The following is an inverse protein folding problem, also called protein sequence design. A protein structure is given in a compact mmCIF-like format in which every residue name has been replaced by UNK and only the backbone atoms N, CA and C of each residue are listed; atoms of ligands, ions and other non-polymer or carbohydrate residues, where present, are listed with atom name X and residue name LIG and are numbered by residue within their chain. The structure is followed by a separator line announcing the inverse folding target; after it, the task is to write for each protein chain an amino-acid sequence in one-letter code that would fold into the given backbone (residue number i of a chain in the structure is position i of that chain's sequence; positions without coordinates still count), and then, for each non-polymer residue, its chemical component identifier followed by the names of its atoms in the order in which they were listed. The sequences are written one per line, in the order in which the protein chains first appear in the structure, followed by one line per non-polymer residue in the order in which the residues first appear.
data_IF_886160434262
#
_entry.id   IF_886160434262
#
_cell.length_a   1.000
_cell.length_b   1.000
_cell.length_c   1.000
_cell.angle_alpha   90.00
_cell.angle_beta   90.00
_cell.angle_gamma   90.00
#
_symmetry.space_group_name_H-M   'P 1'
#
loop_
_entity.id
_entity.type
_entity.pdbx_description
1 polymer ?
#
# COMPACT_ATOMS: atom_id res chain seq x y z
N UNK A 1 4.71 27.42 1.06
CA UNK A 1 5.68 27.10 2.42
C UNK A 1 5.04 25.64 2.63
N UNK A 2 5.95 24.53 2.36
CA UNK A 2 6.14 23.12 2.71
C UNK A 2 5.50 22.83 4.41
N UNK A 3 3.98 22.87 4.65
CA UNK A 3 3.66 22.24 5.99
C UNK A 3 4.83 21.21 6.35
N UNK A 4 5.78 21.73 7.14
CA UNK A 4 6.45 20.36 8.20
C UNK A 4 5.77 19.86 9.40
N UNK A 5 4.59 20.10 9.81
CA UNK A 5 4.07 19.82 10.79
C UNK A 5 3.31 18.00 10.16
N UNK A 6 2.73 17.93 9.26
CA UNK A 6 2.23 17.19 8.92
C UNK A 6 3.19 15.98 8.70
N UNK A 7 4.19 16.17 7.58
CA UNK A 7 5.40 15.21 7.18
C UNK A 7 5.97 15.02 8.95
N UNK A 8 5.84 15.28 9.74
CA UNK A 8 6.25 15.06 10.84
C UNK A 8 5.29 14.00 12.01
N UNK A 9 4.21 13.99 11.78
CA UNK A 9 3.12 13.08 12.34
C UNK A 9 2.97 11.95 11.04
N UNK A 10 3.09 12.15 9.94
CA UNK A 10 3.76 10.65 9.43
C UNK A 10 4.79 9.95 9.73
N UNK A 11 5.72 10.54 9.78
CA UNK A 11 7.17 10.41 10.56
C UNK A 11 7.16 9.28 11.61
N UNK A 12 6.52 10.45 12.75
CA UNK A 12 6.31 9.62 14.15
C UNK A 12 5.54 8.34 14.13
N UNK A 13 4.33 8.43 13.01
CA UNK A 13 3.49 6.69 13.17
C UNK A 13 4.53 6.00 12.40
N UNK A 14 4.86 6.15 11.26
CA UNK A 14 5.92 5.38 10.57
C UNK A 14 6.80 4.72 11.64
N UNK A 15 7.83 5.44 12.62
CA UNK A 15 8.47 4.79 13.41
C UNK A 15 7.99 4.11 14.68
N UNK A 16 6.92 4.43 14.85
CA UNK A 16 5.86 3.84 15.89
C UNK A 16 5.72 2.07 15.03
N UNK A 17 4.74 2.44 13.92
CA UNK A 17 4.66 1.02 13.49
C UNK A 17 5.52 0.18 12.82
N UNK A 18 6.79 0.30 12.97
CA UNK A 18 7.94 -0.44 11.83
C UNK A 18 8.52 -0.64 13.24
N UNK A 19 8.67 -0.01 14.53
CA UNK A 19 9.08 -0.69 16.10
C UNK A 19 8.45 -1.54 16.27
N UNK A 20 7.16 -1.70 16.13
CA UNK A 20 6.34 -2.84 16.43
C UNK A 20 6.29 -4.02 15.71
N UNK A 21 6.96 -4.15 14.60
CA UNK A 21 7.32 -5.11 13.96
C UNK A 21 8.54 -6.10 13.90
N UNK A 22 8.43 -7.40 14.34
CA UNK A 22 9.55 -8.35 14.26
C UNK A 22 10.54 -9.07 13.15
N UNK A 23 9.69 -8.34 11.92
CA UNK A 23 10.42 -9.36 10.68
C UNK A 23 11.68 -8.74 10.42
N UNK A 24 12.11 -9.77 9.90
CA UNK A 24 13.57 -9.35 9.55
C UNK A 24 14.23 -8.45 8.61
N UNK A 25 12.76 -7.71 7.53
CA UNK A 25 12.44 -6.42 6.45
C UNK A 25 12.74 -5.12 7.21
N UNK A 26 11.99 -5.71 8.49
CA UNK A 26 12.00 -4.25 9.49
C UNK A 26 12.82 -3.34 9.79
N UNK A 27 13.94 -4.07 9.55
CA UNK A 27 15.22 -3.84 10.37
C UNK A 27 15.67 -2.21 9.46
N UNK A 28 15.32 -3.08 7.75
CA UNK A 28 16.25 -1.97 6.66
C UNK A 28 14.76 -0.80 6.79
N UNK A 29 13.56 -1.26 6.86
CA UNK A 29 12.67 0.29 7.00
C UNK A 29 13.24 1.10 8.40
N UNK A 30 13.46 0.67 9.28
CA UNK A 30 14.10 1.66 10.62
C UNK A 30 15.25 2.20 9.96
N UNK A 31 16.54 1.55 9.25
CA UNK A 31 17.73 2.08 8.89
C UNK A 31 17.04 3.39 7.79
N UNK A 32 16.19 2.85 6.82
CA UNK A 32 15.48 4.33 5.90
C UNK A 32 15.71 5.78 6.93
N UNK A 33 14.42 5.16 7.99
CA UNK A 33 13.74 6.28 9.04
C UNK A 33 14.73 6.97 10.02
N UNK A 34 16.00 6.38 9.89
CA UNK A 34 16.95 7.16 10.20
C UNK A 34 17.77 7.92 9.75
N UNK A 35 17.31 7.87 8.67
CA UNK A 35 18.35 9.40 7.62
C UNK A 35 17.22 10.45 7.69
N UNK A 36 15.76 10.89 8.05
CA UNK A 36 15.42 12.00 8.73
C UNK A 36 13.65 11.93 8.17
N UNK A 37 13.05 12.66 8.49
CA UNK A 37 11.50 12.76 8.07
C UNK A 37 11.74 12.61 6.62
N UNK A 38 12.52 13.29 6.04
CA UNK A 38 12.17 13.24 4.42
C UNK A 38 11.66 11.83 3.99
N UNK A 39 12.21 10.74 4.67
CA UNK A 39 12.28 9.84 4.08
C UNK A 39 10.38 9.09 4.31
N UNK A 40 9.67 9.42 4.51
CA UNK A 40 8.53 9.30 4.41
C UNK A 40 7.56 9.60 2.98
N UNK A 41 8.17 11.02 2.11
CA UNK A 41 7.57 11.57 1.02
C UNK A 41 8.73 11.53 -0.05
N UNK A 42 8.06 11.44 -1.05
CA UNK A 42 8.97 11.27 -2.45
C UNK A 42 9.70 12.73 -2.86
N UNK A 43 10.10 13.46 -2.03
CA UNK A 43 10.67 14.84 -2.08
C UNK A 43 11.74 14.90 -3.01
N UNK A 44 12.53 14.15 -3.45
CA UNK A 44 13.84 14.10 -4.35
C UNK A 44 14.18 12.38 -4.70
N UNK A 45 15.25 12.37 -5.81
CA UNK A 45 15.55 11.02 -6.21
C UNK A 45 16.05 10.44 -5.36
N UNK A 46 15.69 8.98 -5.06
CA UNK A 46 16.11 8.40 -3.20
C UNK A 46 15.32 7.37 -2.86
N UNK A 47 15.22 7.04 -2.09
CA UNK A 47 14.45 5.86 -1.50
C UNK A 47 13.96 6.56 -0.63
N UNK A 48 12.23 6.08 -0.28
CA UNK A 48 11.03 6.52 0.67
C UNK A 48 9.89 5.63 0.81
N UNK A 49 9.26 5.93 2.19
CA UNK A 49 8.22 4.73 1.94
C UNK A 49 7.36 5.37 0.86
N UNK A 50 6.33 4.01 1.08
CA UNK A 50 5.03 3.82 0.24
C UNK A 50 4.03 3.31 1.01
N UNK A 51 2.77 3.59 1.01
CA UNK A 51 1.85 2.36 1.45
C UNK A 51 0.90 2.07 0.60
N UNK A 52 0.35 0.81 0.61
CA UNK A 52 -0.22 -0.18 0.25
C UNK A 52 -1.41 -0.90 0.91
N UNK A 53 -1.99 -1.32 -0.10
CA UNK A 53 -3.68 -2.05 -0.14
C UNK A 53 -4.10 -3.08 -0.24
N UNK A 54 -3.79 -4.11 0.05
CA UNK A 54 -4.39 -5.19 -1.00
C UNK A 54 -5.74 -5.50 -0.06
N UNK A 55 -6.86 -5.14 -1.17
CA UNK A 55 -8.01 -5.10 -0.58
C UNK A 55 -9.02 -6.09 -0.95
N UNK A 56 -9.79 -6.94 0.22
CA UNK A 56 -10.61 -8.31 -0.20
C UNK A 56 -12.08 -7.34 0.09
N UNK A 57 -12.55 -8.35 -0.83
CA UNK A 57 -14.33 -9.10 -0.99
C UNK A 57 -14.90 -9.07 -0.21
N UNK A 58 -16.09 -8.05 -0.04
CA UNK A 58 -16.78 -8.48 1.05
C UNK A 58 -17.58 -9.97 1.62
N UNK A 59 -16.89 -10.63 0.40
CA UNK A 59 -17.11 -12.32 0.33
C UNK A 59 -16.01 -12.67 0.82
N UNK A 60 -14.84 -12.23 1.61
CA UNK A 60 -13.63 -12.79 1.80
C UNK A 60 -13.37 -14.18 1.19
N UNK A 61 -13.50 -14.20 0.03
CA UNK A 61 -13.00 -15.13 -0.76
C UNK A 61 -11.90 -14.60 -2.11
N UNK A 62 -12.52 -13.09 -2.15
CA UNK A 62 -11.25 -12.57 -3.39
C UNK A 62 -11.03 -11.32 -2.99
N UNK A 63 -9.73 -10.61 -3.86
CA UNK A 63 -8.93 -9.57 -3.63
C UNK A 63 -8.89 -8.58 -4.92
N UNK A 64 -8.71 -7.93 -4.80
CA UNK A 64 -9.06 -7.08 -6.19
C UNK A 64 -7.32 -6.26 -6.30
N UNK A 65 -7.53 -6.49 -7.59
CA UNK A 65 -5.97 -5.94 -8.42
C UNK A 65 -6.38 -5.05 -9.36
N UNK A 66 -5.40 -4.25 -9.88
CA UNK A 66 -5.36 -3.12 -10.80
C UNK A 66 -4.31 -3.61 -11.65
N UNK A 67 -4.39 -3.65 -12.83
CA UNK A 67 -3.95 -3.69 -13.45
C UNK A 67 -3.04 -2.30 -14.23
N UNK A 68 -2.01 -2.05 -13.45
CA UNK A 68 -0.97 -0.99 -13.31
C UNK A 68 -0.62 -0.62 -14.64
N UNK A 69 -1.21 0.61 -15.36
CA UNK A 69 -0.88 1.48 -16.70
C UNK A 69 0.67 0.90 -17.33
N UNK A 70 2.06 1.93 -16.39
CA UNK A 70 2.95 1.50 -16.35
C UNK A 70 3.59 0.34 -16.19
N UNK A 71 3.78 -0.31 -15.20
CA UNK A 71 3.95 -1.86 -15.45
C UNK A 71 3.93 -3.25 -16.09
N UNK A 72 2.26 -2.58 -15.88
CA UNK A 72 2.22 -3.84 -17.15
C UNK A 72 1.84 -5.30 -16.49
N UNK A 73 1.65 -5.11 -15.33
CA UNK A 73 1.10 -6.43 -14.11
C UNK A 73 -0.24 -6.33 -13.57
N UNK A 74 -0.75 -6.32 -12.72
CA UNK A 74 -1.15 -7.01 -11.87
C UNK A 74 -1.37 -7.04 -10.70
N UNK A 75 -1.34 -5.71 -9.59
CA UNK A 75 -1.15 -5.96 -8.21
C UNK A 75 -1.75 -4.93 -7.51
N UNK A 76 -2.08 -4.86 -6.22
CA UNK A 76 -2.25 -4.78 -4.83
C UNK A 76 -2.63 -2.78 -5.30
N UNK A 77 -3.52 -2.03 -4.79
CA UNK A 77 -3.32 -0.16 -5.03
C UNK A 77 -2.52 -0.12 -4.08
N UNK A 78 -1.40 1.05 -4.40
CA UNK A 78 -0.40 1.71 -3.33
C UNK A 78 0.18 2.58 -4.15
N UNK A 79 0.98 4.01 -3.18
CA UNK A 79 1.31 4.73 -3.79
C UNK A 79 2.12 5.66 -2.98
N UNK A 80 2.55 6.79 -3.24
CA UNK A 80 3.13 7.65 -2.46
C UNK A 80 2.54 8.45 -1.43
N UNK A 81 2.92 8.04 0.21
CA UNK A 81 2.03 9.24 0.97
C UNK A 81 2.83 10.39 1.00
N UNK A 82 1.98 11.20 0.93
CA UNK A 82 1.10 12.36 0.98
C UNK A 82 1.59 13.18 2.11
N UNK A 83 1.93 14.66 1.84
CA UNK A 83 2.32 15.37 3.69
C UNK A 83 0.89 15.32 4.21
N UNK A 84 -0.59 15.16 4.16
CA UNK A 84 -1.49 15.44 4.78
C UNK A 84 -2.16 13.62 5.54
N UNK A 85 -1.17 12.61 5.08
CA UNK A 85 -1.70 11.81 5.66
C UNK A 85 -0.85 11.69 6.88
N UNK A 86 -2.07 11.44 7.76
CA UNK A 86 -1.45 11.01 9.24
C UNK A 86 -0.91 10.03 9.54
N UNK A 87 -0.99 9.11 9.05
CA UNK A 87 -0.89 7.74 9.31
C UNK A 87 -0.55 6.62 7.93
N UNK A 88 0.30 5.62 7.95
CA UNK A 88 0.64 4.85 7.04
C UNK A 88 -0.70 4.66 7.05
N UNK A 89 -1.20 3.32 7.64
CA UNK A 89 -2.67 3.56 7.41
C UNK A 89 -3.60 4.11 6.36
N UNK A 90 -3.89 5.12 7.25
CA UNK A 90 -4.17 6.37 6.30
C UNK A 90 -4.28 6.85 4.95
N UNK A 91 -2.62 6.86 4.13
CA UNK A 91 -2.12 6.73 3.25
C UNK A 91 -2.13 5.50 2.39
N UNK A 92 -2.50 4.10 3.10
CA UNK A 92 -2.79 3.05 2.08
C UNK A 92 -4.08 3.20 1.93
N UNK A 93 -5.19 3.73 2.77
CA UNK A 93 -6.68 3.52 2.15
C UNK A 93 -7.17 4.70 1.61
N UNK A 94 -6.43 5.86 1.22
CA UNK A 94 -6.47 6.93 0.59
C UNK A 94 -6.35 6.22 -0.48
N UNK A 95 -5.11 5.81 -0.84
CA UNK A 95 -4.46 5.01 -2.06
C UNK A 95 -5.84 4.27 -2.96
N UNK A 96 -5.63 3.18 -1.73
CA UNK A 96 -7.34 1.82 -2.24
C UNK A 96 -8.41 2.59 -2.79
N UNK A 97 -9.22 4.08 -1.94
CA UNK A 97 -10.35 4.59 -2.44
C UNK A 97 -9.90 5.40 -3.79
N UNK A 98 -8.82 5.86 -3.83
CA UNK A 98 -8.45 7.04 -5.14
C UNK A 98 -8.70 5.96 -6.46
N UNK A 99 -7.70 4.82 -6.33
CA UNK A 99 -7.43 3.92 -7.25
C UNK A 99 -8.49 3.14 -7.52
N UNK A 100 -9.34 2.35 -6.85
CA UNK A 100 -10.34 1.64 -6.74
C UNK A 100 -11.48 2.32 -6.93
N UNK A 101 -12.03 3.74 -6.42
CA UNK A 101 -13.25 4.47 -6.27
C UNK A 101 -14.57 3.67 -5.14
N UNK A 102 -14.02 3.10 -4.48
CA UNK A 102 -14.54 2.23 -3.35
C UNK A 102 -14.81 3.17 -2.39
N UNK A 103 -16.00 3.37 -1.63
CA UNK A 103 -15.81 3.93 -0.56
C UNK A 103 -16.37 3.18 1.01
N UNK A 104 -16.41 3.50 1.92
CA UNK A 104 -16.83 2.38 3.25
C UNK A 104 -15.54 1.63 3.29
N UNK A 105 -14.19 1.44 2.90
CA UNK A 105 -13.25 0.70 3.02
C UNK A 105 -12.81 1.04 4.21
N UNK A 106 -12.61 -0.61 5.19
CA UNK A 106 -12.31 -0.75 6.75
C UNK A 106 -10.26 -1.45 6.01
N UNK A 107 -9.74 -0.67 7.16
CA UNK A 107 -8.09 -1.48 6.88
C UNK A 107 -7.92 -2.16 8.63
N UNK A 108 -7.00 -2.87 8.29
CA UNK A 108 -6.71 -3.60 9.35
C UNK A 108 -5.58 -2.56 10.20
N UNK A 109 -5.72 -2.50 11.37
CA UNK A 109 -4.26 -1.76 12.16
C UNK A 109 -3.06 -2.37 11.90
N UNK A 110 -2.59 -3.27 11.40
CA UNK A 110 -1.44 -3.84 11.36
C UNK A 110 -0.91 -3.82 9.81
N UNK A 111 0.36 -3.34 9.31
CA UNK A 111 0.54 -4.19 8.37
C UNK A 111 1.09 -5.87 8.00
N UNK A 112 0.51 -6.14 6.92
CA UNK A 112 0.61 -7.60 6.21
C UNK A 112 1.97 -7.91 5.50
N UNK A 113 2.32 -6.80 5.47
CA UNK A 113 3.81 -7.33 4.64
C UNK A 113 4.52 -5.91 3.96
N UNK A 114 5.89 -6.10 4.06
CA UNK A 114 7.29 -4.92 3.83
C UNK A 114 7.42 -5.61 2.37
N UNK A 115 8.10 -4.81 1.60
CA UNK A 115 8.71 -5.10 0.28
C UNK A 115 9.45 -4.12 0.17
N UNK A 116 10.89 -3.82 -0.67
CA UNK A 116 11.69 -3.31 -1.09
C UNK A 116 12.11 -3.74 -2.52
N UNK A 117 11.69 -2.57 -3.26
CA UNK A 117 11.63 -2.41 -4.85
C UNK A 117 12.24 -1.29 -5.47
N UNK A 118 12.96 -1.34 -6.74
CA UNK A 118 13.79 -0.15 -7.33
C UNK A 118 12.35 0.28 -8.21
N UNK A 119 12.02 1.35 -8.10
CA UNK A 119 11.49 2.20 -9.31
C UNK A 119 11.98 3.24 -9.97
N UNK A 120 11.12 3.62 -11.31
CA UNK A 120 11.30 4.85 -11.52
C UNK A 120 10.11 6.05 -11.49
N UNK A 121 10.46 7.28 -10.71
CA UNK A 121 9.74 7.72 -10.09
C UNK A 121 9.92 9.37 -11.20
N UNK A 122 9.02 9.92 -11.20
CA UNK A 122 9.22 11.67 -11.64
C UNK A 122 9.93 12.11 -10.98
N UNK A 123 10.27 11.72 -10.03
CA UNK A 123 11.60 12.65 -9.26
C UNK A 123 12.92 12.26 -9.24
N UNK A 124 13.47 11.22 -9.97
CA UNK A 124 14.40 10.42 -10.70
C UNK A 124 13.95 8.81 -10.55
N UNK A 125 15.18 8.35 -10.43
CA UNK A 125 15.73 6.71 -9.89
C UNK A 125 15.23 6.28 -8.09
N UNK A 126 14.86 6.10 -7.74
CA UNK A 126 14.00 5.35 -6.02
C UNK A 126 13.69 3.95 -6.10
N UNK A 127 14.03 3.82 -4.52
CA UNK A 127 13.49 2.66 -4.20
C UNK A 127 12.50 2.68 -3.29
N UNK A 128 11.24 1.93 -3.53
CA UNK A 128 10.33 2.16 -2.75
C UNK A 128 10.34 1.13 -1.90
N UNK A 129 9.97 1.57 -0.58
CA UNK A 129 9.90 0.67 1.04
C UNK A 129 8.17 0.67 1.33
N UNK A 130 7.86 -0.17 0.89
CA UNK A 130 6.26 -0.48 0.57
C UNK A 130 5.94 -1.11 2.35
N UNK A 131 4.61 -0.53 2.85
CA UNK A 131 4.03 -0.73 3.67
C UNK A 131 2.73 -1.14 3.71
N UNK A 132 2.55 -2.50 3.73
CA UNK A 132 1.37 -3.12 2.98
C UNK A 132 0.10 -3.64 3.72
N UNK A 133 -0.98 -3.02 4.08
CA UNK A 133 -1.94 -3.15 4.71
C UNK A 133 -3.21 -4.38 4.16
N UNK A 134 -4.16 -4.48 4.88
CA UNK A 134 -5.07 -5.42 4.79
C UNK A 134 -6.37 -4.50 4.36
N UNK A 135 -7.44 -4.56 3.53
CA UNK A 135 -8.43 -3.80 3.47
C UNK A 135 -9.97 -4.22 3.12
N UNK A 136 -11.10 -4.14 3.80
CA UNK A 136 -11.83 -4.87 3.75
C UNK A 136 -13.29 -3.80 2.90
N UNK A 137 -13.35 -4.44 2.28
CA UNK A 137 -14.41 -3.89 1.13
C UNK A 137 -16.03 -3.84 1.74
N UNK A 138 -16.86 -2.70 1.28
CA UNK A 138 -18.17 -3.02 1.75
C UNK A 138 -19.29 -4.11 1.04
N UNK A 139 -20.27 -4.54 1.70
CA UNK A 139 -20.98 -5.26 0.74
C UNK A 139 -21.57 -3.94 -0.60
N UNK A 140 -21.65 -4.54 -1.73
CA UNK A 140 -22.43 -4.24 -2.67
C UNK A 140 -20.67 -2.63 -3.34
N UNK A 141 -19.65 -3.04 -2.89
CA UNK A 141 -18.78 -2.45 -3.91
C UNK A 141 -18.54 -3.10 -5.04
N UNK A 142 -18.59 -1.65 -6.18
CA UNK A 142 -18.39 -1.79 -7.46
C UNK A 142 -16.52 -1.21 -7.86
N UNK A 143 -15.90 -1.79 -8.08
CA UNK A 143 -14.62 -0.96 -8.34
C UNK A 143 -14.57 -0.58 -9.46
N UNK A 144 -14.35 0.82 -10.02
CA UNK A 144 -14.23 2.04 -10.44
C UNK A 144 -12.58 2.12 -11.21
N UNK A 145 -12.09 1.92 -12.11
CA UNK A 145 -10.92 1.57 -12.58
C UNK A 145 -10.53 3.22 -12.24
N UNK A 146 -9.26 4.00 -11.99
CA UNK A 146 -8.96 5.19 -12.32
C UNK A 146 -8.41 5.41 -13.58
N UNK A 147 -7.51 6.27 -13.86
CA UNK A 147 -7.25 6.71 -14.84
C UNK A 147 -5.73 6.02 -14.85
N UNK A 148 -5.16 5.56 -13.91
CA UNK A 148 -3.71 5.08 -13.64
C UNK A 148 -3.64 3.67 -13.93
N UNK A 149 -4.96 3.08 -14.20
CA UNK A 149 -5.21 1.33 -14.17
C UNK A 149 -5.83 1.13 -15.39
N UNK A 150 -5.41 0.00 -16.21
CA UNK A 150 -5.99 0.00 -17.41
C UNK A 150 -6.99 -1.06 -17.43
N UNK A 151 -7.32 -1.54 -15.89
CA UNK A 151 -8.40 -2.69 -15.93
C UNK A 151 -8.24 -3.15 -14.42
N UNK A 152 -9.17 -3.28 -13.90
CA UNK A 152 -9.58 -3.25 -11.97
C UNK A 152 -10.58 -4.40 -12.09
N UNK A 153 -10.18 -5.74 -10.92
CA UNK A 153 -10.92 -6.45 -11.05
C UNK A 153 -11.07 -7.71 -9.65
N UNK A 154 -11.67 -8.21 -9.19
CA UNK A 154 -11.37 -9.23 -8.29
C UNK A 154 -11.37 -10.61 -8.37
N UNK A 155 -10.22 -11.38 -8.20
CA UNK A 155 -9.61 -12.64 -8.42
C UNK A 155 -9.87 -13.28 -7.31
N UNK A 156 -10.02 -15.15 -7.23
CA UNK A 156 -9.95 -15.77 -6.52
C UNK A 156 -8.30 -16.17 -6.19
N UNK A 157 -8.15 -16.52 -4.78
CA UNK A 157 -6.40 -16.74 -4.62
C UNK A 157 -6.06 -18.00 -5.78
N UNK A 158 -6.73 -18.85 -6.00
CA UNK A 158 -6.71 -19.89 -7.04
C UNK A 158 -6.73 -19.13 -8.62
N UNK A 159 -7.36 -18.21 -8.44
CA UNK A 159 -7.67 -18.14 -10.50
C UNK A 159 -6.85 -16.29 -10.41
N UNK A 160 -5.63 -16.18 -10.07
CA UNK A 160 -5.30 -14.85 -10.04
C UNK A 160 -4.93 -14.92 -11.83
N UNK A 161 -4.66 -12.98 -12.28
CA UNK A 161 -4.39 -13.19 -13.09
C UNK A 161 -3.02 -13.30 -13.98
N UNK A 162 -2.86 -12.92 -15.47
CA UNK A 162 -1.15 -12.85 -15.70
C UNK A 162 -0.95 -11.74 -16.75
N UNK A 163 0.01 -10.60 -16.72
CA UNK A 163 0.82 -10.90 -15.43
C UNK A 163 0.69 -10.66 -13.93
N UNK A 164 1.08 -11.28 -13.19
CA UNK A 164 1.05 -10.83 -12.00
C UNK A 164 2.31 -10.18 -10.91
N UNK A 165 2.44 -9.43 -10.55
CA UNK A 165 3.80 -8.54 -9.58
C UNK A 165 3.85 -9.77 -8.54
N UNK A 166 5.64 -9.85 -8.33
CA UNK A 166 5.88 -10.82 -7.46
C UNK A 166 5.06 -10.90 -6.16
N UNK A 167 5.10 -9.33 -5.81
CA UNK A 167 4.63 -9.66 -4.15
C UNK A 167 3.41 -9.17 -3.82
N UNK A 168 2.70 -9.61 -4.44
CA UNK A 168 0.90 -9.57 -4.45
C UNK A 168 0.81 -11.22 -3.76
N UNK A 169 1.73 -12.25 -3.84
CA UNK A 169 0.92 -13.42 -3.40
C UNK A 169 1.35 -13.58 -1.74
N UNK A 170 2.47 -13.49 -1.41
CA UNK A 170 2.43 -13.33 -0.20
C UNK A 170 1.74 -12.40 0.77
N UNK A 171 0.87 -11.72 0.37
CA UNK A 171 -0.50 -10.75 0.81
C UNK A 171 -1.82 -11.68 1.22
N UNK A 172 -2.27 -12.89 0.27
CA UNK A 172 -3.39 -12.98 0.18
C UNK A 172 -3.77 -13.53 1.58
N UNK A 173 -2.78 -14.62 2.19
CA UNK A 173 -3.42 -15.30 2.89
C UNK A 173 -3.21 -14.23 4.19
N UNK A 174 -2.52 -13.61 4.68
CA UNK A 174 -2.75 -12.41 5.66
C UNK A 174 -3.80 -11.55 5.79
N UNK A 175 -4.12 -11.07 4.16
CA UNK A 175 -5.18 -10.13 4.34
C UNK A 175 -6.60 -10.90 4.23
N UNK A 176 -6.37 -11.76 3.52
CA UNK A 176 -8.17 -12.89 4.19
C UNK A 176 -7.81 -13.69 5.70
N UNK A 177 -6.71 -13.97 6.34
CA UNK A 177 -6.88 -14.32 7.55
C UNK A 177 -7.80 -12.69 8.38
N UNK A 178 -6.81 -11.94 7.98
CA UNK A 178 -7.46 -10.50 8.95
C UNK A 178 -9.00 -9.91 9.05
N UNK A 179 -9.19 -10.36 7.47
CA UNK A 179 -10.70 -9.96 6.83
C UNK A 179 -12.07 -11.26 7.35
N UNK A 180 -11.41 -12.15 7.99
CA UNK A 180 -12.11 -13.44 8.37
C UNK A 180 -12.33 -12.92 9.93
N UNK A 181 -11.62 -12.37 10.88
CA UNK A 181 -11.45 -12.04 12.10
C UNK A 181 -12.13 -10.74 12.12
N UNK A 182 -12.87 -9.91 11.45
CA UNK A 182 -13.41 -8.47 11.38
C UNK A 182 -14.41 -8.41 11.30
#
# INVERSE_FOLDING_TARGET
MRDLGDTVTLYTDARNVLSGLSTPDARTFRDLLATGPESVLPTTAGPHLTASALVVAPDRERVLLCLHGRVGAWMQMGGHCEPGDATLAAAALREAREESGIDGLLIGPEPIGLDVHPVRCRFGPSVHYDVRYAVLAPEGAEPVCSAESKDLAWFAPDALPSPLADGVVPLIGPALRWAYST
#
